data_IF_178718092736
#
_entry.id   IF_178718092736
#
_cell.length_a   1.000
_cell.length_b   1.000
_cell.length_c   1.000
_cell.angle_alpha   90.00
_cell.angle_beta   90.00
_cell.angle_gamma   90.00
#
_symmetry.space_group_name_H-M   'P 1'
#
loop_
_entity.id
_entity.type
_entity.pdbx_description
1 polymer ?
#
# COMPACT_ATOMS: atom_id res chain seq x y z
N UNK A 1 -18.97 -42.21 -22.71
CA UNK A 1 -18.31 -41.62 -23.43
C UNK A 1 -17.31 -40.25 -22.77
N UNK A 2 -16.63 -40.09 -22.12
CA UNK A 2 -15.96 -39.05 -21.32
C UNK A 2 -15.04 -38.30 -22.31
N UNK A 3 -15.44 -36.92 -22.91
CA UNK A 3 -14.54 -36.27 -23.81
C UNK A 3 -13.65 -35.52 -23.03
N UNK A 4 -12.24 -35.84 -23.42
CA UNK A 4 -11.51 -34.93 -22.84
C UNK A 4 -11.34 -33.16 -22.91
N UNK A 5 -11.02 -32.69 -22.60
CA UNK A 5 -11.25 -31.31 -23.25
C UNK A 5 -9.92 -31.37 -23.82
N UNK A 6 -9.81 -30.45 -25.31
CA UNK A 6 -9.29 -30.69 -26.53
C UNK A 6 -8.32 -29.77 -26.75
N UNK A 7 -7.56 -28.96 -25.23
CA UNK A 7 -6.69 -27.67 -26.04
C UNK A 7 -5.61 -27.96 -24.68
N UNK A 8 -3.91 -28.17 -24.73
CA UNK A 8 -3.52 -27.32 -23.92
C UNK A 8 -3.66 -26.46 -23.21
N UNK A 9 -3.83 -25.69 -22.20
CA UNK A 9 -4.55 -24.19 -21.67
C UNK A 9 -2.63 -24.11 -21.45
N UNK A 10 -2.28 -22.61 -22.20
CA UNK A 10 -0.89 -22.11 -22.01
C UNK A 10 -0.62 -21.98 -20.65
N UNK A 11 0.63 -22.50 -20.42
CA UNK A 11 1.11 -22.85 -19.25
C UNK A 11 2.71 -21.80 -19.81
N UNK A 12 2.59 -20.38 -18.52
CA UNK A 12 4.11 -20.06 -18.07
C UNK A 12 5.19 -21.27 -18.56
N UNK A 13 6.19 -20.74 -19.16
CA UNK A 13 7.59 -21.73 -19.30
C UNK A 13 8.36 -21.26 -17.69
N UNK A 14 8.40 -22.38 -16.90
CA UNK A 14 9.50 -22.50 -15.96
C UNK A 14 10.70 -21.52 -16.08
N UNK A 15 11.04 -21.16 -17.15
CA UNK A 15 11.72 -19.88 -17.19
C UNK A 15 11.51 -18.70 -16.58
N UNK A 16 10.48 -18.29 -16.65
CA UNK A 16 9.91 -17.52 -16.42
C UNK A 16 9.95 -17.26 -15.31
N UNK A 17 10.31 -18.04 -13.98
CA UNK A 17 10.17 -18.32 -12.53
C UNK A 17 11.73 -17.90 -12.00
N UNK A 18 12.75 -17.91 -13.56
CA UNK A 18 13.90 -17.62 -12.60
C UNK A 18 14.19 -15.52 -13.32
N UNK A 19 14.08 -15.50 -12.22
CA UNK A 19 14.32 -14.49 -11.79
C UNK A 19 15.34 -13.54 -11.60
N UNK A 20 16.14 -12.32 -11.54
CA UNK A 20 17.56 -12.05 -11.51
C UNK A 20 17.98 -12.51 -9.73
N UNK A 21 18.81 -12.61 -9.59
CA UNK A 21 19.71 -13.19 -7.97
C UNK A 21 20.02 -11.76 -7.58
N UNK A 22 18.82 -11.20 -6.96
CA UNK A 22 19.02 -9.88 -6.07
C UNK A 22 19.29 -9.92 -4.40
N UNK A 23 20.01 -9.85 -4.04
CA UNK A 23 20.27 -9.63 -2.52
C UNK A 23 19.32 -9.23 -1.87
N UNK A 24 18.50 -9.41 -0.95
CA UNK A 24 17.70 -8.71 -0.17
C UNK A 24 18.61 -7.71 0.54
N UNK A 25 17.33 -6.50 0.85
CA UNK A 25 17.89 -5.19 1.31
C UNK A 25 18.75 -5.30 2.81
N UNK A 26 17.96 -5.87 3.28
CA UNK A 26 18.15 -6.55 4.86
C UNK A 26 19.56 -7.19 4.76
N UNK A 27 20.06 -7.97 3.74
CA UNK A 27 21.62 -8.82 3.79
C UNK A 27 22.53 -7.49 3.14
N UNK A 28 22.19 -6.31 2.73
CA UNK A 28 23.10 -5.41 1.75
C UNK A 28 23.40 -4.15 2.37
N UNK A 29 24.14 -4.49 3.57
CA UNK A 29 24.84 -2.97 4.15
C UNK A 29 25.02 -1.81 3.44
N UNK A 30 24.51 -1.58 2.51
CA UNK A 30 24.75 -0.69 1.23
C UNK A 30 23.88 -0.29 1.44
N UNK A 31 22.73 -0.71 1.03
CA UNK A 31 21.28 -0.56 0.79
C UNK A 31 21.02 0.57 1.14
N UNK A 32 20.57 1.59 0.33
CA UNK A 32 20.22 2.97 0.66
C UNK A 32 18.75 2.84 1.30
N UNK A 33 18.67 3.47 3.03
CA UNK A 33 17.31 3.27 3.53
C UNK A 33 16.17 4.55 2.60
N UNK A 34 15.46 4.16 1.83
CA UNK A 34 14.60 4.88 1.46
C UNK A 34 13.81 6.10 2.29
N UNK A 35 13.19 5.61 3.24
CA UNK A 35 12.82 6.92 4.22
C UNK A 35 14.00 7.79 4.57
N UNK A 36 15.26 7.80 4.39
CA UNK A 36 15.90 8.63 4.71
C UNK A 36 16.49 9.62 3.51
N UNK A 37 16.44 8.86 2.18
CA UNK A 37 17.01 9.94 1.09
C UNK A 37 16.07 9.83 0.12
N UNK A 38 14.37 9.62 0.48
CA UNK A 38 13.69 10.16 -0.67
C UNK A 38 13.03 11.83 0.17
N UNK A 39 12.68 12.17 -0.96
CA UNK A 39 11.89 13.45 -0.57
C UNK A 39 10.58 13.60 0.14
N UNK A 40 9.69 12.54 0.10
CA UNK A 40 8.03 12.49 0.12
C UNK A 40 7.40 12.65 -1.04
N UNK A 41 6.06 13.39 -0.64
CA UNK A 41 5.05 13.98 -1.24
C UNK A 41 4.65 15.78 -0.52
N UNK A 42 3.84 16.55 -1.11
CA UNK A 42 2.98 17.00 -0.72
C UNK A 42 1.91 17.33 -1.47
N UNK A 43 0.50 17.34 -0.87
CA UNK A 43 -0.72 17.55 -1.07
C UNK A 43 -1.04 18.88 -1.30
N UNK A 44 -1.71 18.90 -2.28
CA UNK A 44 -2.20 20.08 -2.68
C UNK A 44 -3.94 19.79 -3.67
N UNK A 45 -4.36 21.15 -4.02
CA UNK A 45 -5.52 20.86 -4.65
C UNK A 45 -6.72 20.41 -4.42
N UNK A 46 -7.31 20.22 -2.88
CA UNK A 46 -7.62 19.47 -1.81
C UNK A 46 -9.01 19.90 -2.02
N UNK A 47 -9.73 18.84 -2.45
CA UNK A 47 -11.31 18.60 -2.48
C UNK A 47 -12.49 18.03 -1.87
N UNK A 48 -12.90 18.96 -0.79
CA UNK A 48 -13.53 18.24 -0.14
C UNK A 48 -15.18 17.59 -0.92
N UNK A 49 -16.07 16.50 -0.29
CA UNK A 49 -17.14 15.96 -0.98
C UNK A 49 -17.79 15.98 0.59
N UNK A 50 -19.43 15.54 0.60
CA UNK A 50 -20.09 14.94 1.67
C UNK A 50 -19.42 13.29 2.41
N UNK A 51 -18.46 12.81 1.40
CA UNK A 51 -18.04 11.11 1.81
C UNK A 51 -16.78 11.31 1.69
N UNK A 52 -16.18 12.53 2.22
CA UNK A 52 -14.28 12.20 1.98
C UNK A 52 -13.70 13.44 1.22
N UNK A 53 -12.54 13.35 0.76
CA UNK A 53 -11.72 14.41 -0.40
C UNK A 53 -11.12 13.93 -1.10
N UNK A 54 -10.45 13.96 -1.85
CA UNK A 54 -9.60 14.39 -2.52
C UNK A 54 -8.26 15.15 -3.40
N UNK A 55 -6.97 14.48 -3.30
CA UNK A 55 -5.83 15.73 -3.32
C UNK A 55 -4.42 15.11 -4.42
N UNK A 56 -4.24 16.02 -4.75
CA UNK A 56 -3.30 15.74 -5.46
C UNK A 56 -1.39 15.81 -4.98
N UNK A 57 -0.72 14.75 -4.87
CA UNK A 57 0.39 14.56 -3.98
C UNK A 57 1.55 15.06 -5.20
N UNK A 58 2.20 15.76 -4.96
CA UNK A 58 3.73 16.34 -6.00
C UNK A 58 4.94 15.87 -4.85
N UNK A 59 5.35 14.92 -6.03
CA UNK A 59 7.02 14.66 -5.14
C UNK A 59 7.59 15.83 -4.40
N UNK A 60 8.09 16.43 -3.23
CA UNK A 60 8.14 17.21 -2.52
C UNK A 60 9.58 17.50 -2.63
N UNK A 61 10.45 17.05 -3.45
CA UNK A 61 12.08 17.16 -4.08
C UNK A 61 12.41 16.77 -5.17
N UNK A 62 14.02 16.43 -5.04
CA UNK A 62 14.56 16.00 -6.28
C UNK A 62 14.26 14.11 -6.56
N UNK A 63 13.75 13.54 -7.60
CA UNK A 63 13.73 11.90 -7.34
C UNK A 63 15.17 11.53 -6.80
N UNK A 64 14.60 10.55 -5.47
CA UNK A 64 15.58 9.34 -4.71
C UNK A 64 15.60 8.53 -6.25
N UNK A 65 15.08 8.00 -6.90
CA UNK A 65 15.21 6.57 -7.51
C UNK A 65 16.13 5.20 -7.22
N UNK A 66 15.59 5.23 -5.87
CA UNK A 66 16.62 4.40 -5.44
C UNK A 66 16.43 2.67 -5.78
N UNK A 67 15.02 2.39 -6.11
CA UNK A 67 14.57 0.92 -5.92
C UNK A 67 13.67 1.01 -7.19
N UNK A 68 13.48 2.00 -8.13
CA UNK A 68 12.92 2.44 -8.87
C UNK A 68 13.07 3.75 -9.44
N UNK A 69 12.00 4.39 -10.70
CA UNK A 69 11.96 5.67 -10.73
C UNK A 69 10.69 5.98 -9.79
N UNK A 70 10.84 7.74 -9.36
CA UNK A 70 9.73 7.96 -8.65
C UNK A 70 8.59 8.36 -9.23
N UNK A 71 7.65 8.23 -8.87
CA UNK A 71 6.40 8.95 -9.59
C UNK A 71 6.17 10.52 -9.28
N UNK A 72 6.21 11.23 -10.25
CA UNK A 72 6.25 12.50 -9.98
C UNK A 72 4.88 12.73 -9.67
N UNK A 73 3.65 12.47 -9.63
CA UNK A 73 2.07 12.96 -9.14
C UNK A 73 1.24 11.80 -9.01
N UNK A 74 1.06 12.17 -7.49
CA UNK A 74 0.17 10.88 -7.14
C UNK A 74 -1.12 11.83 -6.96
N UNK A 75 -2.37 10.80 -7.15
CA UNK A 75 -3.57 11.31 -6.61
C UNK A 75 -4.24 10.69 -5.47
N UNK A 76 -4.74 11.35 -4.23
CA UNK A 76 -5.29 10.91 -3.18
C UNK A 76 -6.77 10.86 -3.34
N UNK A 77 -7.37 9.58 -3.07
CA UNK A 77 -8.33 9.81 -2.36
C UNK A 77 -9.06 9.39 -1.20
N UNK A 78 -9.63 9.56 -0.13
CA UNK A 78 -10.08 9.16 0.81
C UNK A 78 -11.79 9.60 0.99
N UNK A 79 -12.47 8.34 0.92
CA UNK A 79 -13.69 7.79 0.99
C UNK A 79 -14.40 7.19 2.10
N UNK A 80 -15.19 7.77 2.89
CA UNK A 80 -15.93 7.46 3.94
C UNK A 80 -16.91 6.43 3.28
N UNK A 81 -17.45 5.11 3.52
CA UNK A 81 -17.41 4.34 2.84
C UNK A 81 -18.68 3.70 3.75
N UNK A 82 -18.67 3.58 4.99
CA UNK A 82 -19.68 3.36 6.07
C UNK A 82 -19.44 4.07 7.17
N UNK A 83 -20.49 3.80 8.30
CA UNK A 83 -19.90 4.51 9.82
C UNK A 83 -18.29 3.44 10.06
N UNK A 84 -18.08 2.64 9.73
CA UNK A 84 -16.74 1.26 10.35
C UNK A 84 -15.98 1.32 9.30
N UNK A 85 -16.30 1.79 7.91
CA UNK A 85 -15.41 1.75 7.09
C UNK A 85 -14.69 2.57 6.29
N UNK A 86 -13.71 2.83 6.33
CA UNK A 86 -13.13 4.18 5.22
C UNK A 86 -11.73 3.45 4.17
N UNK A 87 -11.94 4.20 3.18
CA UNK A 87 -11.20 4.01 2.12
C UNK A 87 -10.13 5.37 2.04
N UNK A 88 -8.69 4.53 1.68
CA UNK A 88 -7.89 5.67 1.12
C UNK A 88 -6.75 4.89 0.06
N UNK A 89 -6.75 5.68 -0.87
CA UNK A 89 -6.11 4.81 -2.01
C UNK A 89 -5.55 6.12 -2.68
N UNK A 90 -3.64 5.95 -2.85
CA UNK A 90 -3.08 6.79 -3.69
C UNK A 90 -2.73 5.90 -4.89
N UNK A 91 -2.56 6.80 -5.55
CA UNK A 91 -2.14 6.04 -7.31
C UNK A 91 -1.09 7.19 -8.10
N UNK A 92 -0.22 6.73 -8.79
CA UNK A 92 -0.09 7.23 -10.35
C UNK A 92 -1.38 8.03 -10.96
N UNK A 93 -1.40 9.87 -10.94
CA UNK A 93 -2.32 10.23 -11.69
C UNK A 93 -2.15 9.87 -13.02
N UNK A 94 -0.68 9.72 -13.80
CA UNK A 94 -0.65 9.55 -14.85
C UNK A 94 -0.39 8.33 -15.07
N UNK A 95 -1.28 7.61 -15.62
CA UNK A 95 -1.65 6.05 -16.18
C UNK A 95 -2.20 6.23 -17.85
N UNK A 96 -0.75 5.76 -18.47
CA UNK A 96 -1.51 5.85 -20.12
C UNK A 96 -0.81 4.63 -20.72
N UNK A 97 -1.25 4.27 -21.84
CA UNK A 97 -0.26 2.73 -22.63
C UNK A 97 1.17 2.98 -22.87
N UNK A 98 1.28 4.05 -22.16
CA UNK A 98 3.22 4.43 -22.30
C UNK A 98 3.41 4.08 -21.38
N UNK A 99 3.13 4.02 -20.29
CA UNK A 99 3.49 4.13 -18.77
C UNK A 99 2.98 2.65 -17.92
N UNK A 100 2.63 1.46 -18.81
CA UNK A 100 1.74 0.24 -18.88
C UNK A 100 2.13 -0.38 -17.77
N UNK A 101 3.17 -0.47 -17.10
CA UNK A 101 3.80 -1.05 -16.22
C UNK A 101 2.93 -1.14 -14.31
N UNK A 102 1.79 0.01 -14.71
CA UNK A 102 1.37 -0.46 -13.54
C UNK A 102 0.02 -1.41 -13.62
N UNK A 103 -0.02 -2.35 -12.19
CA UNK A 103 -1.27 -3.50 -12.64
C UNK A 103 -2.45 -2.96 -11.55
N UNK A 104 -3.41 -2.44 -11.84
CA UNK A 104 -5.00 -2.53 -11.14
C UNK A 104 -5.37 -3.56 -11.29
N UNK A 105 -5.96 -3.90 -10.21
CA UNK A 105 -6.63 -5.41 -9.64
C UNK A 105 -8.33 -4.58 -10.57
N UNK A 106 -8.81 -5.57 -11.64
CA UNK A 106 -10.00 -5.42 -12.47
C UNK A 106 -10.93 -5.90 -11.07
N UNK A 107 -12.01 -4.66 -10.84
CA UNK A 107 -13.09 -4.77 -9.90
C UNK A 107 -13.44 -6.12 -10.54
N UNK A 108 -13.83 -6.89 -11.54
CA UNK A 108 -14.61 -8.22 -12.19
C UNK A 108 -14.13 -9.41 -11.47
N UNK A 109 -12.69 -9.26 -11.24
CA UNK A 109 -11.87 -10.31 -10.56
C UNK A 109 -11.74 -10.08 -8.26
N UNK A 110 -11.89 -8.76 -8.21
CA UNK A 110 -11.64 -8.18 -6.86
C UNK A 110 -12.71 -7.12 -6.70
N UNK A 111 -13.54 -7.26 -6.38
CA UNK A 111 -15.12 -6.33 -6.33
C UNK A 111 -14.29 -5.59 -5.04
N UNK A 112 -14.20 -4.27 -5.31
CA UNK A 112 -14.44 -3.48 -3.58
C UNK A 112 -15.46 -3.07 -3.32
N UNK A 113 -15.64 -3.08 -2.08
CA UNK A 113 -16.61 -2.43 -1.37
C UNK A 113 -17.10 -1.33 -1.53
N UNK A 114 -18.52 -0.81 -2.01
CA UNK A 114 -19.01 0.38 -2.27
C UNK A 114 -19.69 1.23 -0.98
N UNK A 115 -19.47 2.29 -1.22
CA UNK A 115 -20.04 3.50 -0.14
C UNK A 115 -21.60 2.79 0.18
N UNK A 116 -21.73 3.01 1.12
CA UNK A 116 -23.33 2.53 1.66
C UNK A 116 -24.11 4.26 1.33
N UNK A 117 -25.65 4.29 1.05
CA UNK A 117 -25.80 5.59 0.62
C UNK A 117 -26.17 6.45 1.44
N UNK A 118 -26.17 5.93 2.71
CA UNK A 118 -25.73 7.05 4.40
C UNK A 118 -24.51 7.47 5.01
N UNK A 119 -23.33 6.83 3.80
CA UNK A 119 -22.31 7.02 4.09
C UNK A 119 -22.34 8.70 3.84
N UNK A 120 -21.24 9.10 5.31
CA UNK A 120 -21.29 10.33 5.21
C UNK A 120 -19.82 10.66 6.36
N UNK A 121 -19.16 11.89 6.15
CA UNK A 121 -17.80 12.43 6.77
C UNK A 121 -18.50 12.35 8.27
N UNK A 122 -19.57 13.15 8.83
CA UNK A 122 -20.17 12.98 10.05
C UNK A 122 -20.33 11.69 10.85
N UNK A 123 -20.76 10.72 9.75
CA UNK A 123 -21.44 9.58 10.38
C UNK A 123 -20.49 8.39 10.81
N UNK A 124 -19.27 8.61 10.20
CA UNK A 124 -18.19 8.02 10.66
C UNK A 124 -17.97 7.78 12.08
N UNK A 125 -17.15 6.67 12.54
CA UNK A 125 -16.33 6.59 13.65
C UNK A 125 -15.16 6.62 13.38
N UNK A 126 -14.91 7.48 12.10
CA UNK A 126 -13.25 7.49 11.63
C UNK A 126 -13.01 9.01 11.45
N UNK A 127 -11.88 9.86 11.74
CA UNK A 127 -11.78 11.08 11.30
C UNK A 127 -10.27 10.79 10.92
N UNK A 128 -10.37 11.39 9.61
CA UNK A 128 -8.59 11.70 8.79
C UNK A 128 -8.17 13.42 9.18
N UNK A 129 -7.09 12.99 9.52
CA UNK A 129 -6.30 13.91 9.37
C UNK A 129 -4.92 14.36 8.71
N UNK A 130 -4.19 15.21 7.99
CA UNK A 130 -3.12 15.31 7.58
C UNK A 130 -2.84 16.85 7.53
N UNK A 131 -1.56 16.56 6.71
CA UNK A 131 -0.24 17.90 7.24
C UNK A 131 0.75 17.25 6.00
N UNK A 132 1.67 18.49 5.51
CA UNK A 132 2.49 18.20 5.12
C UNK A 132 4.41 18.72 5.10
N UNK A 133 3.92 19.22 6.38
CA UNK A 133 5.14 19.26 7.67
C UNK A 133 6.07 17.87 7.94
N UNK A 134 6.86 17.36 7.61
CA UNK A 134 7.82 17.92 7.04
C UNK A 134 7.83 17.83 5.87
N UNK A 135 6.94 16.44 5.33
CA UNK A 135 6.29 16.18 3.95
C UNK A 135 4.70 15.53 4.11
N UNK A 136 4.01 15.02 3.13
CA UNK A 136 2.60 14.30 3.38
C UNK A 136 3.05 13.32 4.22
N UNK A 137 2.05 13.51 5.20
CA UNK A 137 1.14 12.83 6.34
C UNK A 137 -0.03 12.90 6.48
N UNK A 138 -0.53 11.22 7.05
CA UNK A 138 -1.87 11.53 7.59
C UNK A 138 -2.10 10.34 8.85
N UNK A 139 -3.07 10.57 9.27
CA UNK A 139 -3.48 9.81 10.52
C UNK A 139 -5.47 9.40 10.73
N UNK A 140 -5.35 8.35 10.65
CA UNK A 140 -6.74 7.82 10.67
C UNK A 140 -7.28 7.66 12.07
N UNK A 141 -7.53 8.53 12.77
CA UNK A 141 -8.02 8.61 14.72
C UNK A 141 -9.73 7.72 14.35
N UNK A 142 -9.66 7.29 15.88
CA UNK A 142 -10.89 6.24 16.19
C UNK A 142 -11.59 7.77 16.63
N UNK A 143 -12.69 8.09 16.49
CA UNK A 143 -13.57 9.62 16.98
C UNK A 143 -13.80 9.59 18.51
N UNK A 144 -14.58 7.92 19.07
CA UNK A 144 -14.57 7.71 20.35
C UNK A 144 -13.69 8.01 21.51
N UNK A 145 -12.19 7.87 20.72
CA UNK A 145 -11.51 7.44 21.91
C UNK A 145 -10.53 8.69 21.61
N UNK A 146 -9.82 9.19 20.48
CA UNK A 146 -8.77 9.97 19.93
C UNK A 146 -7.82 9.27 19.64
N UNK A 147 -7.83 7.59 19.71
CA UNK A 147 -6.55 7.08 19.57
C UNK A 147 -6.32 7.17 17.84
N UNK A 148 -5.11 7.14 17.29
CA UNK A 148 -4.46 6.78 16.18
C UNK A 148 -4.80 5.41 15.95
N UNK A 149 -5.38 5.01 14.70
CA UNK A 149 -5.23 3.43 14.48
C UNK A 149 -4.41 3.13 13.29
N UNK A 150 -4.27 4.41 12.69
CA UNK A 150 -3.21 4.36 11.78
C UNK A 150 -2.36 5.68 11.30
N UNK A 151 -1.37 5.60 11.23
CA UNK A 151 -0.60 6.93 11.29
C UNK A 151 0.78 7.13 10.80
N UNK A 152 1.22 7.70 9.95
CA UNK A 152 2.05 8.26 8.24
C UNK A 152 2.93 8.97 9.16
N UNK A 153 3.17 9.70 10.50
CA UNK A 153 3.78 10.85 10.82
C UNK A 153 5.28 10.21 10.76
N UNK A 154 6.24 10.64 10.95
CA UNK A 154 7.72 10.73 11.10
C UNK A 154 8.37 9.77 9.92
N UNK A 155 7.58 9.36 9.28
CA UNK A 155 7.68 8.68 7.85
C UNK A 155 7.82 9.55 6.22
N UNK A 156 7.77 9.28 5.41
CA UNK A 156 8.29 9.15 4.26
C UNK A 156 7.55 8.17 3.09
N UNK A 157 6.03 9.20 2.49
CA UNK A 157 5.81 8.33 1.06
C UNK A 157 6.72 7.96 0.53
N UNK A 158 7.40 7.03 0.06
CA UNK A 158 7.83 6.31 -1.42
C UNK A 158 7.16 5.77 -2.46
N UNK A 159 7.20 6.75 -3.39
CA UNK A 159 6.31 5.55 -4.08
C UNK A 159 6.79 6.09 -6.31
N UNK A 160 7.88 4.90 -6.05
CA UNK A 160 8.43 4.18 -7.24
C UNK A 160 7.96 3.39 -8.13
N UNK A 161 8.26 3.16 -9.81
CA UNK A 161 7.38 2.17 -10.54
C UNK A 161 7.49 0.58 -9.98
N UNK A 162 8.69 0.48 -9.28
CA UNK A 162 9.09 -0.96 -8.87
C UNK A 162 9.28 -0.92 -6.91
N UNK A 163 8.53 -0.07 -6.26
CA UNK A 163 8.99 -0.03 -5.07
C UNK A 163 7.82 0.43 -4.77
N UNK A 164 7.10 0.64 -3.14
CA UNK A 164 6.37 1.44 -2.73
C UNK A 164 6.57 0.97 -1.25
N UNK A 165 6.92 2.20 -0.42
CA UNK A 165 6.88 1.91 0.48
C UNK A 165 6.05 3.00 1.42
N UNK A 166 5.28 2.43 2.71
CA UNK A 166 4.47 2.68 3.37
C UNK A 166 4.09 2.62 4.75
N UNK A 167 4.55 3.76 5.85
CA UNK A 167 4.70 2.92 6.93
C UNK A 167 3.63 3.86 7.92
N UNK A 168 3.73 2.88 9.19
CA UNK A 168 2.24 3.15 10.14
C UNK A 168 3.13 2.56 11.02
N UNK A 169 2.88 3.77 12.38
CA UNK A 169 3.39 3.38 13.51
C UNK A 169 1.47 2.97 14.60
N UNK A 170 2.58 1.67 15.14
CA UNK A 170 1.05 1.14 15.96
C UNK A 170 1.73 1.38 17.88
N UNK A 171 0.44 1.16 18.14
CA UNK A 171 1.01 2.05 20.08
C UNK A 171 1.65 0.72 20.97
N UNK A 172 2.57 0.79 21.80
CA UNK A 172 3.49 0.66 22.47
C UNK A 172 2.77 -1.09 22.86
N UNK A 173 1.62 -1.44 23.38
CA UNK A 173 1.42 -2.61 23.65
C UNK A 173 -0.09 -3.37 22.28
N UNK A 174 0.56 -2.81 21.21
CA UNK A 174 -0.21 -3.83 20.01
C UNK A 174 -0.24 -5.06 19.87
N UNK A 175 -1.78 -6.01 19.18
CA UNK A 175 -1.56 -7.29 19.16
C UNK A 175 -1.99 -7.05 17.69
N UNK A 176 -0.63 -7.63 16.93
CA UNK A 176 -1.06 -7.43 15.32
C UNK A 176 -1.01 -9.51 14.91
N UNK A 177 -2.16 -9.24 14.23
CA UNK A 177 -2.48 -10.57 13.54
C UNK A 177 -2.79 -10.86 12.14
N UNK A 178 -2.81 -12.24 11.93
CA UNK A 178 -2.73 -12.07 10.11
C UNK A 178 -1.85 -11.91 9.41
N UNK A 179 -1.78 -11.62 8.10
CA UNK A 179 -0.43 -11.75 6.87
C UNK A 179 -0.10 -13.06 6.67
N UNK A 180 -0.40 -13.66 5.95
CA UNK A 180 -0.30 -14.62 5.30
C UNK A 180 -0.14 -14.97 3.78
N UNK A 181 0.90 -16.56 3.32
CA UNK A 181 0.92 -17.53 4.41
C UNK A 181 2.08 -17.57 4.73
N UNK A 182 2.26 -18.10 5.97
CA UNK A 182 3.87 -17.72 6.64
C UNK A 182 3.16 -18.96 8.31
N UNK A 183 4.19 -19.35 8.19
CA UNK A 183 4.15 -20.41 9.69
C UNK A 183 4.83 -19.47 10.58
N UNK A 184 3.86 -18.83 10.90
CA UNK A 184 4.30 -17.98 12.74
C UNK A 184 3.25 -18.97 13.89
N UNK A 185 3.71 -17.57 15.27
CA UNK A 185 2.52 -17.77 16.31
C UNK A 185 1.26 -17.46 15.82
N UNK A 186 0.21 -17.65 16.47
CA UNK A 186 -0.98 -16.51 16.11
C UNK A 186 -1.16 -14.98 16.06
N UNK A 187 -0.16 -14.20 17.48
CA UNK A 187 0.40 -13.19 17.69
C UNK A 187 1.52 -12.78 17.13
N UNK A 188 1.78 -12.18 15.88
CA UNK A 188 2.90 -11.51 15.20
C UNK A 188 4.02 -11.23 16.54
N UNK A 189 5.15 -11.40 16.07
CA UNK A 189 6.14 -10.90 16.89
C UNK A 189 6.58 -9.15 16.77
N UNK A 190 7.16 -8.89 17.36
CA UNK A 190 7.54 -7.02 17.22
C UNK A 190 8.89 -7.33 16.33
N UNK A 191 9.42 -6.63 14.93
CA UNK A 191 10.07 -6.50 14.34
C UNK A 191 10.28 -7.55 13.38
N UNK A 192 9.10 -8.35 12.86
CA UNK A 192 9.37 -9.40 11.74
C UNK A 192 8.91 -8.56 10.99
N UNK A 193 10.23 -9.41 9.88
CA UNK A 193 9.72 -9.49 8.45
C UNK A 193 8.93 -10.46 7.56
N UNK A 194 7.77 -10.19 7.17
CA UNK A 194 7.07 -11.34 6.28
C UNK A 194 6.97 -10.88 5.19
N UNK A 195 7.56 -12.03 4.10
CA UNK A 195 7.25 -11.92 2.98
C UNK A 195 6.57 -12.47 2.34
N UNK A 196 5.28 -11.66 1.26
CA UNK A 196 4.36 -12.50 0.70
C UNK A 196 4.23 -12.37 -0.31
N UNK A 197 4.57 -13.64 -0.99
CA UNK A 197 5.00 -14.09 -2.22
C UNK A 197 4.34 -15.75 -2.61
N UNK A 198 3.78 -16.20 -3.76
CA UNK A 198 2.83 -16.74 -4.09
C UNK A 198 4.36 -18.56 -4.20
N UNK A 199 3.95 -19.00 -3.36
CA UNK A 199 5.83 -19.95 -3.38
C UNK A 199 5.38 -21.38 -3.37
N UNK A 200 5.99 -22.30 -3.76
CA UNK A 200 5.46 -24.02 -3.89
C UNK A 200 6.66 -24.34 -2.50
N UNK A 201 6.26 -24.17 -1.53
CA UNK A 201 7.72 -23.61 -0.25
C UNK A 201 6.30 -24.61 0.68
N UNK A 202 6.67 -25.97 1.19
CA UNK A 202 5.81 -26.77 2.53
C UNK A 202 6.22 -26.32 3.98
N UNK A 203 7.15 -25.27 3.94
CA UNK A 203 7.67 -24.84 4.98
C UNK A 203 7.87 -23.10 5.04
N UNK A 204 7.13 -21.96 4.44
CA UNK A 204 7.23 -20.48 4.55
C UNK A 204 7.40 -20.05 5.93
N UNK A 205 8.84 -20.04 6.35
CA UNK A 205 9.50 -19.67 7.30
C UNK A 205 10.08 -18.45 6.95
N UNK A 206 9.57 -17.39 7.29
CA UNK A 206 10.73 -15.82 6.88
C UNK A 206 11.73 -16.29 8.33
N UNK A 207 12.92 -15.75 7.84
CA UNK A 207 14.26 -15.83 8.62
C UNK A 207 14.37 -14.33 9.05
#
# INVERSE_FOLDING_TARGET
STTAPSQPQFTIPASADVDAQLIANIDDPQAANAQSVCPGYKASKVQHNSRGFTASLQLAGRPCNVYGTDVDSLTLSVEYQDSDRLNIQILPTHVDSTNASWYFLSENLVPRPKASLDASVSDSDFSVSWSNEPSFNFKVIRKATGDALFSTESTVLVYEDQFIEFVTALPEEYNLYGLGEHITQFRLQRDANLTIYPSDDGTPIDK
#
